data_IF_586667637656
#
_entry.id   IF_586667637656
#
_cell.length_a   1.000
_cell.length_b   1.000
_cell.length_c   1.000
_cell.angle_alpha   90.00
_cell.angle_beta   90.00
_cell.angle_gamma   90.00
#
_symmetry.space_group_name_H-M   'P 1'
#
loop_
_entity.id
_entity.type
_entity.pdbx_description
1 polymer ?
#
# COMPACT_ATOMS: atom_id res chain seq x y z
N UNK A 1 34.09 -0.02 -8.15
CA UNK A 1 32.91 0.39 -8.88
C UNK A 1 31.51 -0.07 -8.06
N UNK A 2 30.64 0.98 -8.12
CA UNK A 2 29.19 0.40 -7.58
C UNK A 2 28.56 -0.29 -8.30
N UNK A 3 27.85 -1.18 -8.45
CA UNK A 3 27.16 -1.68 -9.79
C UNK A 3 25.90 -1.08 -9.88
N UNK A 4 25.93 -0.22 -11.28
CA UNK A 4 25.08 0.29 -11.57
C UNK A 4 23.91 -0.77 -11.70
N UNK A 5 23.58 -1.90 -11.68
CA UNK A 5 22.47 -2.63 -12.27
C UNK A 5 21.53 -2.67 -11.35
N UNK A 6 21.75 -2.27 -9.67
CA UNK A 6 21.08 -2.56 -8.63
C UNK A 6 19.53 -1.64 -8.72
N UNK A 7 19.39 -0.90 -9.68
CA UNK A 7 18.18 0.72 -8.92
C UNK A 7 17.24 0.33 -10.21
N UNK A 8 17.21 -0.68 -11.00
CA UNK A 8 16.09 -0.64 -11.98
C UNK A 8 14.57 -1.09 -11.49
N UNK A 9 13.44 0.29 -11.77
CA UNK A 9 12.18 -0.92 -11.53
C UNK A 9 12.37 -2.86 -11.87
N UNK A 10 12.25 -3.30 -11.32
CA UNK A 10 11.62 -4.80 -11.36
C UNK A 10 10.72 -5.23 -10.94
N UNK A 11 10.08 -7.05 -11.32
CA UNK A 11 9.27 -7.76 -10.98
C UNK A 11 9.70 -8.74 -9.86
N UNK A 12 9.11 -8.75 -8.85
CA UNK A 12 9.79 -10.26 -8.11
C UNK A 12 8.44 -11.13 -7.65
N UNK A 13 8.85 -12.11 -7.41
CA UNK A 13 7.72 -13.16 -7.28
C UNK A 13 7.90 -14.28 -6.02
N UNK A 14 6.49 -13.78 -5.15
CA UNK A 14 6.55 -15.21 -4.39
C UNK A 14 5.82 -16.29 -4.51
N UNK A 15 6.05 -17.76 -3.95
CA UNK A 15 5.11 -18.71 -4.31
C UNK A 15 5.28 -19.52 -3.03
N UNK A 16 4.29 -19.31 -2.74
CA UNK A 16 3.76 -21.24 -1.61
C UNK A 16 3.44 -22.35 -2.16
N UNK A 17 3.24 -22.36 -2.85
CA UNK A 17 2.30 -23.71 -4.03
C UNK A 17 0.62 -23.19 -3.72
N UNK A 18 0.42 -22.42 -3.23
CA UNK A 18 -1.23 -22.13 -3.19
C UNK A 18 -1.57 -20.46 -3.28
N UNK A 19 -0.48 -20.02 -3.89
CA UNK A 19 -0.72 -18.45 -3.81
C UNK A 19 0.55 -18.08 -4.28
N UNK A 20 0.16 -17.17 -5.38
CA UNK A 20 1.05 -16.38 -5.93
C UNK A 20 1.00 -14.67 -5.82
N UNK A 21 2.18 -14.08 -5.24
CA UNK A 21 2.19 -12.30 -5.58
C UNK A 21 3.50 -12.49 -6.13
N UNK A 22 3.36 -11.17 -7.09
CA UNK A 22 4.24 -10.92 -7.88
C UNK A 22 4.42 -9.11 -7.42
N UNK A 23 5.83 -8.83 -7.13
CA UNK A 23 5.29 -7.11 -6.34
C UNK A 23 6.83 -6.50 -6.86
N UNK A 24 6.07 -5.43 -7.67
CA UNK A 24 7.53 -4.73 -7.49
C UNK A 24 8.13 -3.77 -7.34
N UNK A 25 9.58 -4.06 -7.18
CA UNK A 25 10.48 -2.40 -6.36
C UNK A 25 10.34 -1.10 -6.39
N UNK A 26 9.25 -0.86 -7.67
CA UNK A 26 8.98 0.44 -7.89
C UNK A 26 7.58 0.41 -7.14
N UNK A 27 8.06 1.59 -6.00
CA UNK A 27 6.75 1.76 -4.96
C UNK A 27 6.37 1.06 -4.02
N UNK A 28 6.84 -0.03 -3.99
CA UNK A 28 7.11 -1.94 -3.00
C UNK A 28 5.40 -2.26 -3.39
N UNK A 29 5.11 -2.02 -5.21
CA UNK A 29 4.24 -2.40 -5.67
C UNK A 29 3.57 -3.94 -6.09
N UNK A 30 2.30 -4.14 -4.96
CA UNK A 30 1.71 -5.41 -5.66
C UNK A 30 1.11 -4.92 -7.16
N UNK A 31 1.74 -6.44 -7.82
CA UNK A 31 1.49 -5.54 -9.67
C UNK A 31 0.06 -6.92 -9.75
N UNK A 32 0.26 -8.51 -9.46
CA UNK A 32 -0.42 -9.21 -9.31
C UNK A 32 -0.70 -10.46 -7.98
N UNK A 33 -1.74 -10.77 -7.68
CA UNK A 33 -2.00 -11.91 -7.00
C UNK A 33 -3.04 -13.15 -7.55
N UNK A 34 -2.59 -13.92 -7.65
CA UNK A 34 -3.10 -15.15 -7.87
C UNK A 34 -3.62 -15.94 -6.90
N UNK A 35 -4.82 -16.17 -6.36
CA UNK A 35 -5.77 -17.08 -5.11
C UNK A 35 -6.46 -17.83 -5.74
N UNK A 36 -6.50 -19.27 -5.41
CA UNK A 36 -7.65 -20.08 -5.66
C UNK A 36 -9.12 -20.07 -5.64
N UNK A 37 -10.15 -20.49 -6.57
CA UNK A 37 -11.38 -20.42 -5.78
C UNK A 37 -11.67 -22.10 -5.24
N UNK A 38 -13.32 -21.95 -5.18
CA UNK A 38 -13.57 -23.37 -4.26
C UNK A 38 -13.00 -24.59 -5.06
N UNK A 39 -12.76 -24.33 -6.44
CA UNK A 39 -12.44 -25.44 -7.66
C UNK A 39 -11.06 -25.67 -7.28
N UNK A 40 -10.04 -25.09 -6.63
CA UNK A 40 -8.90 -24.48 -6.86
C UNK A 40 -8.22 -24.09 -8.25
N UNK A 41 -9.01 -22.87 -8.73
CA UNK A 41 -8.63 -22.46 -10.12
C UNK A 41 -8.13 -20.75 -9.99
N UNK A 42 -6.51 -20.36 -10.20
CA UNK A 42 -6.23 -19.22 -9.74
C UNK A 42 -6.97 -18.71 -10.35
N UNK A 43 -7.07 -16.88 -10.10
CA UNK A 43 -7.00 -16.08 -10.59
C UNK A 43 -6.57 -14.75 -10.18
N UNK A 44 -6.15 -13.79 -11.05
CA UNK A 44 -5.69 -12.82 -10.48
C UNK A 44 -6.44 -11.76 -9.58
N UNK A 45 -5.99 -11.14 -8.13
CA UNK A 45 -7.64 -10.38 -7.87
C UNK A 45 -7.17 -9.33 -7.11
N UNK A 46 -6.38 -8.63 -8.03
CA UNK A 46 -5.83 -7.49 -7.79
C UNK A 46 -5.80 -6.38 -9.20
N UNK A 47 -6.19 -5.08 -9.55
CA UNK A 47 -5.55 -4.40 -10.62
C UNK A 47 -4.65 -4.16 -10.26
N UNK A 48 -4.23 -3.56 -12.03
CA UNK A 48 -2.86 -3.60 -11.96
C UNK A 48 -2.49 -3.80 -13.30
N UNK A 49 -0.54 -3.33 -13.90
CA UNK A 49 0.02 -4.11 -15.24
C UNK A 49 0.33 -5.13 -15.04
N UNK A 50 0.48 -5.37 -16.57
CA UNK A 50 1.41 -6.56 -16.67
C UNK A 50 2.84 -6.70 -16.66
N UNK A 51 3.42 -5.45 -16.71
CA UNK A 51 4.65 -4.54 -16.65
C UNK A 51 4.85 -3.77 -15.64
N UNK A 52 6.11 -3.61 -14.97
CA UNK A 52 6.62 -2.18 -14.63
C UNK A 52 6.53 -0.68 -15.38
N UNK A 53 6.35 -0.77 -16.54
CA UNK A 53 6.42 0.30 -17.61
C UNK A 53 4.99 1.67 -17.21
N UNK A 54 4.03 0.85 -17.51
CA UNK A 54 3.00 1.74 -16.91
C UNK A 54 3.14 2.71 -15.80
N UNK A 55 3.46 1.84 -14.25
CA UNK A 55 3.52 2.24 -13.28
C UNK A 55 5.06 3.54 -13.15
N UNK A 56 5.44 3.08 -13.57
CA UNK A 56 6.70 4.54 -14.22
C UNK A 56 6.55 5.22 -14.80
N UNK A 57 5.44 5.22 -15.77
CA UNK A 57 4.98 6.32 -16.73
C UNK A 57 3.53 6.82 -15.90
N UNK A 58 3.39 6.52 -14.93
CA UNK A 58 2.59 7.52 -13.89
C UNK A 58 1.03 7.10 -14.74
N UNK A 59 0.84 5.74 -15.09
CA UNK A 59 -0.70 5.74 -15.70
C UNK A 59 -1.62 5.18 -14.67
N UNK A 60 -0.97 4.46 -13.14
CA UNK A 60 -1.54 3.78 -12.10
C UNK A 60 -1.62 5.07 -11.60
N UNK A 61 -3.54 5.15 -11.01
CA UNK A 61 -4.15 5.79 -9.85
C UNK A 61 -3.91 4.92 -8.56
N UNK A 62 -2.39 5.04 -8.08
CA UNK A 62 -1.87 4.46 -7.02
C UNK A 62 -1.87 2.81 -6.71
N UNK A 63 -2.03 2.01 -8.20
CA UNK A 63 -2.28 0.88 -8.45
C UNK A 63 -1.10 -0.19 -7.24
N UNK A 64 -2.07 -1.03 -5.96
CA UNK A 64 -1.41 -1.97 -5.38
C UNK A 64 0.26 -1.45 -4.78
N UNK A 65 0.40 -0.07 -4.94
CA UNK A 65 1.37 0.77 -4.03
C UNK A 65 1.95 0.44 -2.78
N UNK A 66 2.60 1.24 -2.08
CA UNK A 66 2.86 1.53 -0.36
C UNK A 66 2.93 3.16 -0.95
N UNK A 67 1.94 4.12 -0.24
CA UNK A 67 1.87 5.36 -0.30
C UNK A 67 2.59 5.89 0.68
N UNK A 68 3.07 6.97 0.86
CA UNK A 68 4.19 7.96 2.13
C UNK A 68 4.64 9.27 1.66
N UNK A 69 5.28 9.67 2.08
CA UNK A 69 5.45 9.51 3.70
C UNK A 69 4.03 10.06 4.48
N UNK A 70 2.87 10.41 3.88
CA UNK A 70 1.86 10.63 4.91
C UNK A 70 0.44 10.13 3.55
N UNK A 71 -0.14 9.49 4.00
CA UNK A 71 -1.37 8.80 2.72
C UNK A 71 -2.62 9.45 3.32
N UNK A 72 -3.22 9.33 2.53
CA UNK A 72 -4.30 10.65 1.93
C UNK A 72 -4.31 12.09 2.27
N UNK A 73 -4.60 12.36 2.39
CA UNK A 73 -4.91 14.35 2.51
C UNK A 73 -4.67 15.11 3.68
N UNK A 74 -3.50 15.73 3.40
CA UNK A 74 -3.05 17.38 4.40
C UNK A 74 -3.54 18.55 4.12
N UNK A 75 -4.70 18.85 5.18
CA UNK A 75 -5.39 19.44 4.17
C UNK A 75 -4.40 21.08 3.95
N UNK A 76 -4.54 21.79 3.04
CA UNK A 76 -3.82 23.19 2.13
C UNK A 76 -2.29 22.54 1.92
N UNK A 77 -1.89 21.43 1.96
CA UNK A 77 -1.01 21.04 2.29
C UNK A 77 0.25 21.58 3.19
N UNK A 78 -0.16 21.99 4.63
CA UNK A 78 0.13 22.64 5.30
C UNK A 78 0.01 21.88 6.44
N UNK A 79 1.20 21.90 7.42
CA UNK A 79 1.01 21.23 9.17
C UNK A 79 1.86 22.37 9.81
N UNK A 80 2.24 22.45 10.64
CA UNK A 80 2.73 22.63 11.83
C UNK A 80 3.20 21.53 13.03
N UNK A 81 4.68 21.50 13.45
CA UNK A 81 5.11 20.32 14.15
C UNK A 81 6.24 21.25 14.85
N UNK A 82 6.60 20.87 16.36
CA UNK A 82 7.59 21.50 16.89
C UNK A 82 7.83 23.23 16.71
N UNK A 83 6.37 24.10 16.51
CA UNK A 83 6.49 25.43 16.45
C UNK A 83 6.90 25.82 14.90
N UNK A 84 7.21 24.59 13.92
CA UNK A 84 7.91 24.82 12.86
C UNK A 84 6.69 24.84 12.02
N UNK A 85 6.37 25.76 10.71
CA UNK A 85 5.37 25.56 9.91
C UNK A 85 6.22 24.77 8.58
N UNK A 86 5.22 23.93 7.89
CA UNK A 86 5.83 22.83 6.83
C UNK A 86 4.87 23.17 5.64
N UNK A 87 5.31 23.15 4.51
CA UNK A 87 4.43 23.25 3.32
C UNK A 87 4.82 22.17 2.29
N UNK A 88 3.67 21.38 1.68
CA UNK A 88 3.76 20.54 0.82
C UNK A 88 3.49 20.70 -0.22
N UNK A 89 3.72 19.94 -1.53
CA UNK A 89 2.85 20.35 -2.79
C UNK A 89 1.55 20.17 -2.92
N UNK A 90 0.42 21.07 -3.45
CA UNK A 90 -0.99 20.75 -3.63
C UNK A 90 -1.09 19.96 -5.22
N UNK A 91 -0.38 18.73 -4.66
CA UNK A 91 -0.53 18.06 -6.44
C UNK A 91 -2.23 17.52 -5.95
N UNK A 92 -3.06 17.47 -5.25
CA UNK A 92 -4.18 17.24 -5.66
C UNK A 92 -5.56 18.65 -4.36
N UNK A 93 -5.50 19.49 -5.67
CA UNK A 93 -6.54 21.19 -4.91
C UNK A 93 -7.40 20.44 -4.31
N UNK A 94 -7.35 21.59 -3.32
CA UNK A 94 -6.62 22.49 -2.83
C UNK A 94 -5.68 21.77 -1.92
N UNK A 95 -5.56 20.42 -1.41
CA UNK A 95 -4.57 19.96 -0.60
C UNK A 95 -3.75 18.84 -1.20
N UNK A 96 -2.81 18.66 -0.22
CA UNK A 96 -1.54 17.71 -0.64
C UNK A 96 -2.10 16.50 -0.07
N UNK A 97 -1.83 15.52 -1.09
CA UNK A 97 -2.63 13.80 -1.00
C UNK A 97 -1.05 12.52 -1.10
N UNK A 98 -1.40 12.01 -0.73
CA UNK A 98 -0.26 10.48 -0.68
C UNK A 98 0.99 11.02 -0.75
N UNK A 99 1.43 11.58 0.28
CA UNK A 99 3.12 12.31 0.24
C UNK A 99 3.37 13.38 -0.89
N UNK A 100 2.84 13.12 -1.61
CA UNK A 100 3.04 14.52 -2.85
C UNK A 100 3.27 13.89 -3.79
N UNK A 101 4.20 15.00 -5.07
CA UNK A 101 4.27 15.26 -6.51
C UNK A 101 4.73 13.37 -6.49
N UNK A 102 5.89 13.26 -6.13
CA UNK A 102 6.86 12.06 -6.21
C UNK A 102 6.78 11.52 -4.28
N UNK A 103 5.63 10.90 -3.95
CA UNK A 103 5.55 10.40 -2.84
C UNK A 103 6.17 8.65 -2.90
N UNK A 104 6.01 8.07 -1.89
CA UNK A 104 6.84 6.54 -2.04
C UNK A 104 6.39 5.70 -2.96
N UNK A 105 5.22 5.61 -3.47
CA UNK A 105 4.56 4.91 -4.68
C UNK A 105 5.35 4.98 -6.09
N UNK A 106 6.09 6.25 -6.16
CA UNK A 106 6.89 6.53 -7.24
C UNK A 106 8.29 6.24 -6.94
N UNK A 107 8.88 5.88 -6.18
CA UNK A 107 10.41 5.31 -5.92
C UNK A 107 10.46 4.16 -6.13
N UNK A 108 12.30 3.93 -6.58
CA UNK A 108 12.74 2.64 -6.69
C UNK A 108 13.11 2.67 -4.94
N UNK A 109 12.20 1.02 -4.78
CA UNK A 109 12.95 0.63 -3.35
C UNK A 109 14.21 -0.06 -3.64
N UNK A 110 15.48 -0.75 -2.42
CA UNK A 110 16.21 -1.52 -2.57
C UNK A 110 15.62 -2.62 -2.37
N UNK A 111 16.16 -4.15 -2.73
CA UNK A 111 15.63 -5.13 -2.04
C UNK A 111 16.49 -5.35 -0.94
N UNK A 112 16.58 -5.93 -0.30
CA UNK A 112 17.13 -6.03 0.55
C UNK A 112 17.36 -7.38 1.53
N UNK A 113 16.25 -8.07 0.86
CA UNK A 113 15.97 -9.98 1.33
C UNK A 113 14.80 -10.31 0.29
N UNK A 114 15.45 -11.33 -0.57
CA UNK A 114 14.06 -11.89 -1.20
C UNK A 114 14.36 -13.51 -0.99
N UNK A 115 13.41 -13.94 -0.55
CA UNK A 115 13.31 -15.71 -0.42
C UNK A 115 11.77 -16.03 -0.99
N UNK A 116 11.91 -16.39 -2.41
CA UNK A 116 11.08 -16.74 -3.55
C UNK A 116 10.05 -18.01 -2.93
N UNK A 117 10.41 -18.94 -2.49
CA UNK A 117 10.39 -20.22 -2.39
C UNK A 117 10.42 -20.94 -0.92
N UNK A 118 9.55 -21.75 -0.93
CA UNK A 118 9.25 -22.55 0.62
C UNK A 118 8.19 -22.42 1.63
N UNK A 119 8.71 -23.05 2.56
CA UNK A 119 7.16 -22.56 3.73
C UNK A 119 6.57 -21.11 3.81
N UNK A 120 7.75 -20.37 4.09
CA UNK A 120 7.54 -19.04 4.37
C UNK A 120 8.38 -17.89 3.24
N UNK A 121 7.96 -17.95 1.88
CA UNK A 121 8.47 -17.00 1.35
C UNK A 121 8.52 -15.64 1.58
N UNK A 122 9.40 -14.79 1.39
CA UNK A 122 9.07 -13.10 1.71
C UNK A 122 10.26 -12.51 0.84
N UNK A 123 9.96 -11.39 1.06
CA UNK A 123 10.24 -10.33 0.18
C UNK A 123 10.70 -8.89 0.98
N UNK A 124 11.81 -8.38 1.30
CA UNK A 124 12.46 -7.05 1.99
C UNK A 124 12.46 -5.83 1.30
N UNK A 125 11.52 -4.62 0.97
CA UNK A 125 12.06 -3.43 0.76
C UNK A 125 12.32 -2.57 1.35
N UNK A 126 13.64 -1.87 1.07
CA UNK A 126 13.83 -0.15 1.74
C UNK A 126 14.12 0.86 0.97
N UNK A 127 13.71 1.93 1.35
CA UNK A 127 13.83 2.93 1.08
C UNK A 127 14.23 4.09 2.02
N UNK A 128 15.43 5.00 1.65
CA UNK A 128 15.65 6.04 2.33
C UNK A 128 15.28 7.27 2.10
N UNK A 129 14.51 8.08 2.62
CA UNK A 129 13.68 9.14 2.10
C UNK A 129 14.31 10.54 2.79
N UNK A 130 14.92 11.61 2.32
CA UNK A 130 15.67 12.49 2.82
C UNK A 130 15.25 13.49 3.32
N UNK A 131 15.82 14.41 4.63
CA UNK A 131 14.79 15.24 5.18
C UNK A 131 14.84 16.56 3.76
N UNK A 132 13.82 16.79 4.08
CA UNK A 132 12.91 17.41 3.28
C UNK A 132 12.28 17.09 1.95
N UNK A 133 12.29 15.64 1.65
CA UNK A 133 11.70 15.39 0.63
C UNK A 133 10.15 15.59 0.76
N UNK A 134 9.62 15.90 -0.03
CA UNK A 134 8.40 16.38 -0.60
C UNK A 134 7.96 17.45 0.98
N UNK A 135 9.00 18.31 1.08
CA UNK A 135 8.80 19.08 2.32
C UNK A 135 8.42 18.35 3.73
N UNK A 136 8.60 17.01 4.00
CA UNK A 136 8.63 16.62 5.07
C UNK A 136 10.01 17.42 5.93
N UNK A 137 9.65 17.39 7.54
CA UNK A 137 11.14 17.25 7.98
C UNK A 137 11.56 15.77 8.39
N UNK A 138 13.02 15.82 8.58
CA UNK A 138 13.57 14.51 8.90
C UNK A 138 13.46 13.88 7.86
N UNK A 139 15.34 12.78 7.89
CA UNK A 139 15.57 11.46 7.25
C UNK A 139 14.72 10.67 7.66
N UNK A 140 14.29 9.69 6.74
CA UNK A 140 13.12 8.70 7.27
C UNK A 140 13.77 7.44 6.83
N UNK A 141 14.54 6.00 7.24
CA UNK A 141 14.61 4.76 6.73
C UNK A 141 12.97 4.04 6.79
N UNK A 142 12.55 3.38 5.88
CA UNK A 142 11.42 2.49 5.46
C UNK A 142 11.62 1.24 4.68
N UNK A 143 11.74 0.25 5.62
CA UNK A 143 11.05 -0.92 5.15
C UNK A 143 9.32 -1.29 4.77
N UNK A 144 9.69 -2.03 3.82
CA UNK A 144 8.46 -2.85 4.07
C UNK A 144 8.28 -4.60 3.47
N UNK A 145 7.84 -5.00 4.01
CA UNK A 145 8.28 -6.66 3.96
C UNK A 145 6.72 -7.68 3.64
N UNK A 146 6.93 -8.54 2.49
CA UNK A 146 5.46 -8.94 2.40
C UNK A 146 6.13 -10.36 2.37
N UNK A 147 5.17 -11.23 3.13
CA UNK A 147 5.60 -12.62 3.55
C UNK A 147 4.30 -13.36 3.30
N UNK A 148 4.16 -14.83 2.54
CA UNK A 148 3.53 -15.47 2.63
C UNK A 148 3.53 -16.53 4.14
N UNK A 149 2.24 -16.17 4.79
CA UNK A 149 2.78 -16.61 6.27
C UNK A 149 2.20 -18.36 6.32
N UNK A 150 1.20 -18.51 5.31
CA UNK A 150 0.80 -19.86 5.27
C UNK A 150 0.09 -19.89 3.77
N UNK A 151 -0.90 -21.31 3.34
CA UNK A 151 -1.25 -21.13 1.98
C UNK A 151 -2.15 -20.19 1.78
N UNK A 152 -2.94 -19.34 2.49
CA UNK A 152 -4.25 -18.61 2.82
C UNK A 152 -3.83 -16.79 3.10
N UNK A 153 -2.50 -16.69 3.68
CA UNK A 153 -2.23 -15.49 3.96
C UNK A 153 -0.97 -14.65 3.71
N UNK A 154 -1.38 -13.60 3.05
CA UNK A 154 -0.08 -12.74 2.93
C UNK A 154 -0.16 -11.82 3.68
N UNK A 155 1.47 -11.44 4.66
CA UNK A 155 1.06 -10.75 5.44
C UNK A 155 1.87 -9.71 4.73
N UNK A 156 1.54 -7.86 5.30
CA UNK A 156 2.91 -6.81 5.22
C UNK A 156 3.04 -6.47 6.22
N UNK A 157 4.34 -6.53 6.74
CA UNK A 157 4.72 -5.76 7.40
C UNK A 157 5.57 -4.03 7.10
N UNK A 158 5.11 -3.21 7.55
CA UNK A 158 5.81 -1.72 7.45
C UNK A 158 6.01 -0.97 8.59
N UNK A 159 7.55 -0.50 8.21
CA UNK A 159 8.51 0.03 9.55
C UNK A 159 9.02 1.23 9.06
N UNK A 160 8.64 2.33 10.00
CA UNK A 160 9.39 4.18 9.76
C UNK A 160 10.24 3.96 10.47
N UNK A 161 11.43 4.80 10.26
CA UNK A 161 11.87 5.45 11.73
C UNK A 161 12.93 6.77 11.34
N UNK A 162 11.98 7.59 11.50
CA UNK A 162 12.79 9.13 11.59
C UNK A 162 14.00 9.48 11.99
N UNK A 163 15.16 9.17 11.19
CA UNK A 163 16.46 9.20 11.75
C UNK A 163 17.37 10.44 12.51
N UNK A 164 16.43 11.90 11.86
CA UNK A 164 16.95 13.17 12.71
C UNK A 164 15.75 14.52 13.50
N UNK A 165 14.55 13.98 12.67
CA UNK A 165 13.70 15.03 13.15
C UNK A 165 12.18 14.08 13.12
N UNK A 166 11.48 14.75 14.32
CA UNK A 166 9.94 13.87 14.85
C UNK A 166 9.59 14.24 13.12
N UNK A 167 8.18 13.56 12.31
CA UNK A 167 7.85 14.11 11.45
C UNK A 167 6.49 13.40 11.41
N UNK A 168 5.04 13.35 10.37
CA UNK A 168 4.33 12.79 10.36
C UNK A 168 5.21 11.56 9.93
N UNK A 169 4.09 10.17 9.94
CA UNK A 169 4.19 9.24 9.08
C UNK A 169 2.91 8.53 9.39
N UNK A 170 2.68 8.07 7.88
CA UNK A 170 1.18 7.38 7.63
C UNK A 170 0.80 6.52 6.66
N UNK A 171 1.27 5.44 6.55
CA UNK A 171 1.62 4.64 5.53
C UNK A 171 0.43 3.93 5.39
N UNK A 172 0.19 3.43 3.56
CA UNK A 172 -0.81 2.90 3.30
C UNK A 172 -0.61 1.86 2.13
N UNK A 173 -1.36 0.83 2.35
CA UNK A 173 -1.03 -0.17 0.94
C UNK A 173 -2.56 -0.05 0.05
N UNK A 174 -2.20 0.38 -1.15
CA UNK A 174 -3.10 1.32 -2.08
C UNK A 174 -3.61 -0.10 -3.00
N UNK A 175 -3.96 -1.40 -2.66
CA UNK A 175 -4.13 -2.61 -3.46
C UNK A 175 -5.72 -2.36 -4.18
N UNK A 176 -6.29 -2.25 -4.92
CA UNK A 176 -7.49 -2.49 -5.11
C UNK A 176 -7.99 -3.82 -5.89
N UNK A 177 -8.78 -4.08 -5.25
CA UNK A 177 -9.22 -5.79 -4.88
C UNK A 177 -10.70 -6.03 -5.81
N UNK A 178 -10.48 -6.85 -6.31
CA UNK A 178 -11.48 -7.98 -7.36
C UNK A 178 -11.13 -9.22 -7.52
N UNK A 179 -11.89 -9.88 -6.05
CA UNK A 179 -12.12 -11.35 -5.85
C UNK A 179 -12.71 -11.77 -6.75
N UNK A 180 -13.82 -11.80 -7.75
CA UNK A 180 -14.60 -11.84 -8.75
C UNK A 180 -13.35 -12.85 -9.87
N UNK A 181 -12.92 -11.67 -10.14
CA UNK A 181 -12.14 -11.53 -11.66
C UNK A 181 -12.64 -10.66 -12.50
N UNK A 182 -14.22 -10.62 -11.94
CA UNK A 182 -15.19 -9.74 -13.00
C UNK A 182 -16.08 -9.08 -12.00
N UNK A 183 -17.00 -7.72 -11.94
CA UNK A 183 -17.23 -7.13 -11.47
C UNK A 183 -18.82 -6.67 -10.69
N UNK A 184 -18.91 -6.39 -9.00
CA UNK A 184 -19.97 -5.76 -8.44
C UNK A 184 -19.73 -5.19 -7.10
N UNK A 185 -20.94 -4.28 -6.62
CA UNK A 185 -20.46 -4.03 -5.22
C UNK A 185 -20.88 -4.47 -3.48
N UNK A 186 -20.27 -4.15 -2.53
CA UNK A 186 -21.47 -3.37 -1.46
C UNK A 186 -20.23 -3.66 -0.03
N UNK A 187 -20.71 -2.94 1.10
CA UNK A 187 -20.97 -1.93 2.36
C UNK A 187 -20.63 -3.00 3.41
N UNK A 188 -20.15 -1.97 4.14
CA UNK A 188 -20.36 -1.91 5.88
C UNK A 188 -19.17 -2.10 7.17
N UNK A 189 -19.46 -1.78 8.34
CA UNK A 189 -18.43 -1.37 8.83
C UNK A 189 -18.68 -2.07 10.72
N UNK A 190 -17.32 -2.21 11.13
CA UNK A 190 -17.44 -2.11 12.76
C UNK A 190 -15.91 -1.48 12.86
N UNK A 191 -15.72 -0.04 13.85
CA UNK A 191 -14.28 0.23 14.07
C UNK A 191 -14.20 0.19 15.80
N UNK A 192 -12.77 -0.84 15.52
CA UNK A 192 -12.54 -0.77 17.17
C UNK A 192 -10.92 -0.92 16.91
N UNK A 193 -9.58 -0.91 17.48
CA UNK A 193 -8.46 -0.65 17.06
C UNK A 193 -7.37 -1.08 17.83
N UNK A 194 -7.49 -1.80 18.69
CA UNK A 194 -6.57 -1.56 19.94
C UNK A 194 -5.67 -2.85 19.79
N UNK A 195 -5.95 -3.85 19.09
CA UNK A 195 -5.14 -5.47 18.87
C UNK A 195 -4.96 -5.56 17.75
N UNK A 196 -4.36 -6.47 16.88
CA UNK A 196 -4.88 -7.13 15.22
C UNK A 196 -6.34 -7.38 15.59
N UNK A 197 -7.26 -6.94 14.66
CA UNK A 197 -8.75 -7.18 14.37
C UNK A 197 -8.77 -7.42 13.11
N UNK A 198 -10.31 -8.05 13.10
CA UNK A 198 -10.43 -8.08 11.55
C UNK A 198 -11.44 -6.71 11.14
N UNK A 199 -11.29 -5.81 10.41
CA UNK A 199 -11.79 -5.27 10.23
C UNK A 199 -12.74 -4.65 8.71
N UNK A 200 -12.34 -5.84 8.07
CA UNK A 200 -12.96 -5.84 6.59
C UNK A 200 -12.84 -7.64 6.30
N UNK A 201 -14.44 -7.85 6.00
CA UNK A 201 -14.76 -8.83 5.13
C UNK A 201 -14.83 -8.77 3.70
N UNK A 202 -14.49 -8.80 3.22
CA UNK A 202 -14.46 -9.01 1.43
C UNK A 202 -15.51 -10.36 0.66
N UNK A 203 -16.48 -10.30 -0.01
CA UNK A 203 -17.14 -11.57 0.15
C UNK A 203 -17.59 -11.05 -1.51
N UNK A 204 -17.17 -12.43 -2.62
CA UNK A 204 -17.60 -12.21 -3.62
C UNK A 204 -18.61 -13.82 -4.46
N UNK A 205 -19.61 -13.52 -4.47
CA UNK A 205 -20.63 -14.95 -4.30
C UNK A 205 -20.22 -16.23 -5.41
N UNK A 206 -19.58 -15.19 -6.76
CA UNK A 206 -19.76 -15.91 -8.09
C UNK A 206 -18.03 -17.13 -7.82
N UNK A 207 -17.22 -16.57 -7.49
CA UNK A 207 -16.09 -16.83 -7.15
C UNK A 207 -16.00 -17.81 -5.83
N UNK A 208 -17.09 -17.41 -4.98
CA UNK A 208 -16.74 -17.50 -3.65
C UNK A 208 -15.66 -17.06 -2.54
N UNK A 209 -14.81 -16.93 -3.55
CA UNK A 209 -13.77 -15.90 -2.87
C UNK A 209 -13.43 -14.82 -2.03
N UNK A 210 -12.93 -14.88 -0.72
CA UNK A 210 -13.04 -14.54 0.57
C UNK A 210 -11.96 -13.14 0.79
N UNK A 211 -12.05 -11.99 0.92
CA UNK A 211 -10.76 -11.47 1.72
C UNK A 211 -10.90 -10.93 2.87
N UNK A 212 -10.42 -11.58 3.96
CA UNK A 212 -10.25 -10.76 5.41
C UNK A 212 -8.98 -10.07 5.32
N UNK A 213 -9.50 -8.81 5.82
CA UNK A 213 -8.11 -7.47 6.41
C UNK A 213 -8.25 -7.60 7.50
N UNK A 214 -7.14 -7.35 8.10
CA UNK A 214 -6.48 -7.42 9.62
C UNK A 214 -5.91 -6.25 9.46
N UNK A 215 -5.40 -5.72 10.66
CA UNK A 215 -4.99 -4.49 10.75
C UNK A 215 -4.43 -4.03 11.97
N UNK A 216 -3.91 -3.46 12.56
CA UNK A 216 -2.60 -3.01 13.70
C UNK A 216 -2.97 -0.98 13.88
N UNK A 217 -3.64 -0.55 12.94
CA UNK A 217 -3.37 0.57 12.76
C UNK A 217 -4.94 1.20 12.57
N UNK A 218 -5.21 2.62 13.45
CA UNK A 218 -6.48 2.78 13.62
C UNK A 218 -7.98 3.14 12.90
N UNK A 219 -7.65 3.41 11.46
CA UNK A 219 -8.58 4.11 10.21
C UNK A 219 -8.40 2.57 9.25
N UNK A 220 -9.28 2.99 8.41
CA UNK A 220 -9.26 1.96 6.98
C UNK A 220 -10.48 3.08 5.91
N UNK A 221 -9.30 3.05 4.99
CA UNK A 221 -10.14 3.91 3.92
C UNK A 221 -11.05 3.27 2.38
N UNK A 222 -11.79 3.09 2.65
CA UNK A 222 -12.40 2.19 1.82
C UNK A 222 -12.95 3.16 0.45
N UNK A 223 -12.37 2.77 -0.70
CA UNK A 223 -12.73 3.49 -1.79
C UNK A 223 -12.75 2.37 -2.73
N UNK A 224 -14.26 2.65 -3.66
CA UNK A 224 -14.95 1.98 -4.40
C UNK A 224 -14.20 2.12 -5.50
N UNK A 225 -13.38 2.77 -6.14
CA UNK A 225 -12.45 3.13 -7.70
C UNK A 225 -13.10 4.07 -8.66
N UNK A 226 -13.97 5.00 -7.70
CA UNK A 226 -14.57 6.08 -8.00
C UNK A 226 -14.22 7.29 -9.60
N UNK A 227 -12.68 6.61 -9.68
CA UNK A 227 -12.20 8.07 -10.50
C UNK A 227 -11.88 6.91 -11.63
N UNK A 228 -11.37 5.44 -11.65
CA UNK A 228 -10.88 4.70 -12.49
C UNK A 228 -11.59 4.75 -14.18
N UNK A 229 -11.12 5.27 -15.16
CA UNK A 229 -11.71 5.37 -16.00
C UNK A 229 -11.13 5.05 -17.31
N UNK A 230 -11.28 4.07 -18.20
CA UNK A 230 -10.93 3.53 -19.77
C UNK A 230 -9.74 3.66 -19.37
N UNK A 231 -8.99 3.03 -18.34
CA UNK A 231 -7.46 2.50 -18.00
C UNK A 231 -7.32 1.35 -18.97
N UNK A 232 -6.95 0.62 -19.66
CA UNK A 232 -6.32 -0.42 -20.19
C UNK A 232 -5.18 -1.43 -18.96
N UNK A 233 -5.67 -1.95 -18.67
CA UNK A 233 -5.08 -3.43 -17.59
C UNK A 233 -4.43 -4.04 -17.89
N UNK A 234 -4.31 -5.28 -17.23
CA UNK A 234 -3.47 -6.57 -17.38
C UNK A 234 -4.94 -7.01 -18.43
N UNK A 235 -4.17 -8.13 -19.42
CA UNK A 235 -4.83 -8.86 -20.36
C UNK A 235 -5.60 -8.02 -21.58
N UNK A 236 -4.82 -6.79 -21.61
CA UNK A 236 -6.09 -5.33 -22.75
C UNK A 236 -7.45 -5.41 -21.81
N UNK A 237 -7.89 -5.95 -20.59
CA UNK A 237 -8.78 -5.27 -19.79
C UNK A 237 -8.97 -3.92 -19.56
N UNK A 238 -10.05 -3.17 -19.81
CA UNK A 238 -10.40 -1.69 -19.51
C UNK A 238 -11.34 -2.04 -18.46
N UNK A 239 -10.31 -1.46 -17.33
CA UNK A 239 -10.53 -0.67 -16.28
C UNK A 239 -11.47 0.70 -16.11
N UNK A 240 -12.88 0.16 -15.55
CA UNK A 240 -13.70 1.39 -15.69
C UNK A 240 -14.14 1.58 -14.42
N UNK A 241 -15.15 2.96 -14.03
CA UNK A 241 -15.57 3.04 -12.50
C UNK A 241 -16.19 1.88 -12.26
N UNK A 242 -15.90 1.60 -10.69
CA UNK A 242 -16.19 0.88 -9.51
C UNK A 242 -15.56 -1.10 -9.97
N UNK A 243 -15.00 -0.76 -11.00
CA UNK A 243 -14.42 -1.55 -11.36
C UNK A 243 -13.64 -2.83 -10.33
N UNK A 244 -12.94 -1.87 -8.98
CA UNK A 244 -12.37 -2.77 -7.78
C UNK A 244 -12.44 -1.78 -6.72
N UNK A 245 -12.14 -2.02 -5.56
CA UNK A 245 -12.26 -1.30 -4.10
C UNK A 245 -10.88 -1.50 -3.39
N UNK A 246 -10.48 -0.40 -3.17
CA UNK A 246 -9.33 -0.42 -1.89
C UNK A 246 -9.72 -0.28 -0.38
N UNK A 247 -9.03 -1.16 0.47
CA UNK A 247 -8.92 -0.94 1.68
C UNK A 247 -7.57 -1.06 2.30
N UNK A 248 -7.56 0.30 2.43
CA UNK A 248 -6.23 0.84 2.68
C UNK A 248 -6.13 1.43 4.48
N UNK A 249 -5.47 0.49 5.28
CA UNK A 249 -5.59 0.65 6.67
C UNK A 249 -4.29 1.57 6.78
N UNK A 250 -4.55 2.71 7.85
CA UNK A 250 -4.12 3.97 8.06
C UNK A 250 -4.18 4.85 9.07
N UNK A 251 -3.36 5.85 9.46
CA UNK A 251 -3.75 7.02 10.53
C UNK A 251 -4.73 7.41 9.95
N UNK A 252 -5.66 8.36 10.35
CA UNK A 252 -6.73 9.25 10.01
C UNK A 252 -6.05 10.58 9.12
N UNK A 253 -7.09 10.65 8.10
CA UNK A 253 -6.57 11.59 7.13
C UNK A 253 -6.28 12.55 7.84
N UNK A 254 -5.29 13.82 7.59
CA UNK A 254 -5.25 15.32 8.02
C UNK A 254 -4.92 14.70 9.46
N UNK A 255 -4.44 13.76 10.39
CA UNK A 255 -4.56 13.83 11.74
C UNK A 255 -3.37 14.39 12.15
N UNK A 256 -2.45 14.99 11.21
CA UNK A 256 -1.29 15.79 11.80
C UNK A 256 -2.07 17.42 12.45
N UNK A 257 -3.08 18.11 11.48
CA UNK A 257 -3.56 18.77 11.81
C UNK A 257 -4.93 18.98 12.54
N UNK A 258 -5.55 17.68 13.23
CA UNK A 258 -6.34 17.06 13.97
C UNK A 258 -6.26 16.82 15.31
N UNK A 259 -5.86 17.35 16.61
CA UNK A 259 -5.65 17.47 17.76
C UNK A 259 -6.34 16.07 18.69
N UNK A 260 -7.80 15.86 17.90
CA UNK A 260 -8.63 14.95 18.36
C UNK A 260 -8.50 13.33 17.81
N UNK A 261 -7.24 13.11 17.15
CA UNK A 261 -6.85 12.19 16.28
C UNK A 261 -6.04 11.56 16.73
N UNK A 262 -5.70 10.02 16.60
CA UNK A 262 -4.63 9.41 16.92
C UNK A 262 -3.33 10.03 16.50
N UNK A 263 -2.34 10.25 16.77
CA UNK A 263 -1.57 10.93 16.37
C UNK A 263 -0.50 10.15 15.42
N UNK A 264 0.09 11.20 14.22
CA UNK A 264 0.89 10.18 13.21
C UNK A 264 2.21 11.17 13.41
N UNK A 265 2.68 11.98 14.55
CA UNK A 265 4.13 11.93 14.35
C UNK A 265 4.71 10.72 15.47
N UNK A 266 5.79 10.51 14.68
CA UNK A 266 6.76 9.92 14.79
C UNK A 266 7.88 10.32 15.28
N UNK A 267 8.83 10.59 16.79
CA UNK A 267 9.69 11.05 17.48
C UNK A 267 11.11 10.49 16.41
N UNK A 268 12.50 11.61 16.37
CA UNK A 268 13.51 11.04 16.27
C UNK A 268 14.46 9.54 16.92
N UNK A 269 14.35 8.74 16.02
CA UNK A 269 14.68 7.07 16.46
C UNK A 269 13.62 6.28 16.99
N UNK A 270 12.48 7.08 17.26
CA UNK A 270 11.01 5.90 17.18
C UNK A 270 10.82 5.10 16.72
N UNK A 271 10.51 4.06 16.53
CA UNK A 271 9.60 3.09 15.40
C UNK A 271 8.23 3.12 14.93
N UNK A 272 7.79 3.73 13.77
CA UNK A 272 6.78 3.60 13.28
C UNK A 272 6.43 1.74 12.99
N UNK A 273 5.21 1.22 13.40
CA UNK A 273 4.68 -0.11 12.78
C UNK A 273 3.63 0.28 12.26
N UNK A 274 3.43 -0.79 11.32
CA UNK A 274 1.75 -1.21 10.87
C UNK A 274 2.32 -2.13 10.39
N UNK A 275 1.10 -3.51 10.43
CA UNK A 275 1.32 -4.54 10.35
C UNK A 275 -0.21 -4.75 9.22
N UNK A 276 -0.44 -5.11 8.18
CA UNK A 276 -1.67 -6.23 7.51
C UNK A 276 -1.50 -7.51 7.40
N UNK A 277 -2.52 -8.23 7.18
CA UNK A 277 -2.41 -9.32 7.59
C UNK A 277 -3.99 -9.49 5.94
N UNK A 278 -3.71 -10.01 4.82
CA UNK A 278 -4.67 -10.13 4.02
C UNK A 278 -4.78 -12.15 3.80
N UNK A 279 -6.19 -12.23 4.64
CA UNK A 279 -6.47 -13.84 4.78
C UNK A 279 -7.40 -14.26 3.54
N UNK A 280 -7.04 -15.10 2.52
CA UNK A 280 -7.75 -15.09 1.89
C UNK A 280 -8.89 -16.84 1.67
N UNK A 281 -9.17 -17.18 1.54
CA UNK A 281 -10.33 -18.31 1.68
C UNK A 281 -11.46 -18.60 0.31
N UNK A 282 -11.92 -19.59 -0.47
CA UNK A 282 -13.42 -19.53 -1.09
C UNK A 282 -13.87 -20.79 -0.83
#
# INVERSE_FOLDING_TARGET
MADQSKNTPAIFELNNGTMQVKISNYGATITSLSVPDKNGKLADVVLGFDSVDPYVKGLAPYFGCIVGRVANRIKEGKFSLNGVNYSLPINKPPNSLHGGNKGFDKKIWDVAEHKKDGDKPFITFKYHSADGEEGYPGAVSVTATYTLTSATTMRLDMEAVPESKDTPISLAQHTYWNLAGEILPVKGTPFDFTEEKRIAKLSEGTSSRVLNLWTNVPGMQFYTGNYVNGVVGKGNAIYEKHVGVCLETQGFPNAINQSNFPSVVVKAGEKYQHTMLFEFSA
#
